data_IF_259980394213
#
_entry.id   IF_259980394213
#
_cell.length_a   1.000
_cell.length_b   1.000
_cell.length_c   1.000
_cell.angle_alpha   90.00
_cell.angle_beta   90.00
_cell.angle_gamma   90.00
#
_symmetry.space_group_name_H-M   'P 1'
#
loop_
_entity.id
_entity.type
_entity.pdbx_description
1 polymer ?
#
# COMPACT_ATOMS: atom_id res chain seq x y z
N UNK A 1 19.38 -7.50 7.33
CA UNK A 1 18.20 -7.07 6.49
C UNK A 1 16.92 -6.28 7.02
N UNK A 2 16.17 -5.27 6.25
CA UNK A 2 15.42 -4.58 6.75
C UNK A 2 14.19 -5.56 7.61
N UNK A 3 13.89 -6.43 6.37
CA UNK A 3 12.47 -7.53 6.22
C UNK A 3 12.90 -8.68 7.81
N UNK A 4 14.31 -9.16 7.67
CA UNK A 4 14.69 -9.67 8.91
C UNK A 4 14.24 -9.54 10.16
N UNK A 5 14.70 -7.76 10.23
CA UNK A 5 14.22 -6.98 11.16
C UNK A 5 13.01 -7.09 12.36
N UNK A 6 12.18 -7.70 11.31
CA UNK A 6 10.86 -8.11 11.47
C UNK A 6 9.96 -7.34 12.82
N UNK A 7 9.94 -6.01 11.75
CA UNK A 7 8.91 -4.66 12.64
C UNK A 7 7.55 -4.63 13.37
N UNK A 8 7.21 -6.03 13.48
CA UNK A 8 6.08 -6.80 14.27
C UNK A 8 5.01 -5.60 15.02
N UNK A 9 6.12 -5.16 15.45
CA UNK A 9 5.95 -4.49 16.88
C UNK A 9 5.89 -2.89 16.95
N UNK A 10 5.30 -2.26 15.78
CA UNK A 10 4.84 -0.73 15.77
C UNK A 10 3.87 -1.15 15.46
N UNK A 11 2.91 -1.57 15.27
CA UNK A 11 1.17 -1.45 15.15
C UNK A 11 1.11 -1.51 16.53
N UNK A 12 0.53 -0.83 17.46
CA UNK A 12 0.07 -0.54 18.45
C UNK A 12 -1.31 -1.34 18.63
N UNK A 13 -1.49 -3.15 19.24
CA UNK A 13 -2.35 -3.99 19.09
C UNK A 13 -3.32 -3.42 19.69
N UNK A 14 -4.30 -2.24 19.36
CA UNK A 14 -5.30 -1.69 19.99
C UNK A 14 -6.33 -2.96 19.86
N UNK A 15 -6.97 -2.73 21.19
CA UNK A 15 -8.49 -4.06 21.48
C UNK A 15 -9.14 -4.29 20.19
N UNK A 16 -9.58 -5.82 20.07
CA UNK A 16 -10.23 -6.44 19.02
C UNK A 16 -10.98 -5.29 18.34
N UNK A 17 -10.63 -4.67 17.63
CA UNK A 17 -11.63 -3.45 16.61
C UNK A 17 -12.27 -4.24 15.65
N UNK A 18 -13.48 -4.14 15.57
CA UNK A 18 -14.28 -4.61 14.66
C UNK A 18 -13.98 -4.21 13.27
N UNK A 19 -14.11 -4.93 12.28
CA UNK A 19 -13.58 -4.37 10.81
C UNK A 19 -15.13 -2.83 10.12
N UNK A 20 -15.75 -3.57 10.97
CA UNK A 20 -16.81 -2.17 10.58
C UNK A 20 -16.83 -0.91 11.44
N UNK A 21 -16.11 -1.00 12.58
CA UNK A 21 -15.32 0.17 13.26
C UNK A 21 -14.21 0.79 12.54
N UNK A 22 -13.51 0.20 11.84
CA UNK A 22 -12.27 0.22 11.27
C UNK A 22 -12.77 0.99 9.75
N UNK A 23 -13.77 0.52 9.29
CA UNK A 23 -14.11 0.73 7.81
C UNK A 23 -14.93 2.29 7.63
N UNK A 24 -15.79 2.16 8.96
CA UNK A 24 -16.57 3.57 9.63
C UNK A 24 -15.46 4.95 9.96
N UNK A 25 -14.93 4.71 10.82
CA UNK A 25 -13.98 5.45 11.08
C UNK A 25 -12.90 6.18 9.50
N UNK A 26 -12.63 4.93 9.09
CA UNK A 26 -11.70 5.29 7.81
C UNK A 26 -12.91 6.37 6.70
N UNK A 27 -13.75 6.22 7.06
CA UNK A 27 -15.05 6.76 6.10
C UNK A 27 -14.89 7.95 6.36
N UNK A 28 -14.98 8.15 7.51
CA UNK A 28 -15.00 9.52 8.89
C UNK A 28 -13.26 10.63 8.10
N UNK A 29 -12.47 9.89 7.98
CA UNK A 29 -11.12 10.09 7.70
C UNK A 29 -10.87 10.58 6.48
N UNK A 30 -11.61 9.95 5.36
CA UNK A 30 -11.82 10.22 3.68
C UNK A 30 -12.42 12.00 3.76
N UNK A 31 -13.65 11.78 4.78
CA UNK A 31 -14.42 13.10 4.50
C UNK A 31 -13.98 14.38 5.29
N UNK A 32 -12.60 14.20 5.55
CA UNK A 32 -11.91 14.87 6.25
C UNK A 32 -10.81 15.59 5.53
N UNK A 33 -10.14 14.55 5.02
CA UNK A 33 -9.52 14.65 3.76
C UNK A 33 -9.67 15.34 2.78
N UNK A 34 -11.52 15.63 2.67
CA UNK A 34 -12.22 16.35 1.92
C UNK A 34 -12.04 17.81 2.24
N UNK A 35 -12.33 18.12 3.43
CA UNK A 35 -12.36 18.84 4.16
C UNK A 35 -11.15 20.06 3.89
N UNK A 36 -10.12 19.30 4.48
CA UNK A 36 -8.60 20.01 4.45
C UNK A 36 -8.07 20.00 3.17
N UNK A 37 -8.69 19.27 2.06
CA UNK A 37 -7.94 19.64 0.81
C UNK A 37 -6.55 18.67 0.66
N UNK A 38 -6.52 17.54 1.55
CA UNK A 38 -4.84 16.92 1.65
C UNK A 38 -5.42 15.86 0.85
N UNK A 39 -5.13 15.55 -0.21
CA UNK A 39 -4.93 14.15 -0.70
C UNK A 39 -3.76 13.36 0.11
N UNK A 40 -4.31 11.96 -0.41
CA UNK A 40 -3.83 10.86 0.30
C UNK A 40 -3.49 9.57 -1.20
N UNK A 41 -2.07 9.29 -1.21
CA UNK A 41 -1.80 8.12 -1.97
C UNK A 41 -1.25 6.79 -1.05
N UNK A 42 -1.85 6.06 -1.10
CA UNK A 42 -1.88 4.59 -0.69
C UNK A 42 -0.91 3.66 -1.52
N UNK A 43 0.63 3.34 -1.67
CA UNK A 43 1.34 2.12 -1.80
C UNK A 43 1.16 0.77 -0.91
N UNK A 44 0.27 -0.15 -1.68
CA UNK A 44 0.08 -1.66 -0.43
C UNK A 44 1.22 -2.23 -1.70
N UNK A 45 2.60 -2.17 -1.24
CA UNK A 45 3.33 -3.02 -1.83
C UNK A 45 3.58 -4.48 -1.16
N UNK A 46 4.12 -5.74 -1.43
CA UNK A 46 4.65 -6.61 -0.35
C UNK A 46 4.23 -7.60 -1.68
N UNK A 47 5.03 -9.17 -1.14
CA UNK A 47 5.24 -10.35 -1.83
C UNK A 47 3.90 -10.44 -1.80
N UNK A 48 3.97 -11.78 -3.47
CA UNK A 48 2.66 -12.70 -3.84
C UNK A 48 2.07 -13.01 -2.66
N UNK A 49 0.94 -13.17 -2.98
CA UNK A 49 0.01 -14.12 -2.28
C UNK A 49 -0.28 -13.35 -0.28
N UNK A 50 -0.23 -12.48 -0.16
CA UNK A 50 -0.45 -11.77 0.72
C UNK A 50 -1.52 -10.93 1.53
N UNK A 51 -2.25 -11.19 -0.44
CA UNK A 51 -3.80 -10.34 0.11
C UNK A 51 -3.91 -9.01 0.32
N UNK A 52 -2.99 -8.22 -1.16
CA UNK A 52 -3.49 -7.06 -1.26
C UNK A 52 -4.49 -6.38 -1.94
N UNK A 53 -4.88 -7.39 -3.61
CA UNK A 53 -6.60 -7.06 -3.29
C UNK A 53 -7.45 -7.29 -3.00
N UNK A 54 -7.54 -8.52 -1.91
CA UNK A 54 -8.64 -8.46 -0.77
C UNK A 54 -8.79 -7.03 0.45
N UNK A 55 -7.16 -6.83 0.75
CA UNK A 55 -7.23 -5.61 1.58
C UNK A 55 -7.76 -4.27 0.94
N UNK A 56 -7.18 -4.15 -0.02
CA UNK A 56 -8.17 -2.92 -0.88
C UNK A 56 -9.56 -3.11 -0.77
N UNK A 57 -9.78 -4.26 -1.35
CA UNK A 57 -11.65 -4.08 -1.36
C UNK A 57 -12.22 -4.31 -0.40
N UNK A 58 -11.72 -4.77 1.01
CA UNK A 58 -12.03 -3.98 2.07
C UNK A 58 -11.81 -2.74 2.63
N UNK A 59 -10.82 -2.08 2.42
CA UNK A 59 -10.69 -0.47 2.48
C UNK A 59 -11.40 0.45 1.85
N UNK A 60 -12.04 -0.41 0.48
CA UNK A 60 -12.85 0.41 -0.03
C UNK A 60 -14.16 0.45 -0.32
N UNK A 61 -14.57 -0.19 0.34
CA UNK A 61 -16.12 -0.87 0.27
C UNK A 61 -17.02 0.48 0.80
N UNK A 62 -16.68 0.64 2.12
CA UNK A 62 -17.56 1.82 2.55
C UNK A 62 -16.97 3.38 2.41
N UNK A 63 -15.91 3.86 1.29
CA UNK A 63 -15.63 4.67 0.84
C UNK A 63 -16.59 5.43 -0.18
N UNK A 64 -16.74 6.93 -0.05
CA UNK A 64 -17.33 7.31 -0.88
C UNK A 64 -16.59 7.18 -2.44
N UNK A 65 -17.61 6.55 -3.66
CA UNK A 65 -16.86 6.27 -4.25
C UNK A 65 -16.27 7.56 -5.53
N UNK A 66 -16.86 8.27 -5.53
CA UNK A 66 -16.27 9.61 -6.48
C UNK A 66 -14.63 10.26 -5.63
N UNK A 67 -14.55 10.12 -4.33
CA UNK A 67 -13.70 10.55 -3.19
C UNK A 67 -12.16 9.63 -3.64
N UNK A 68 -12.23 8.60 -4.23
CA UNK A 68 -11.16 7.68 -4.13
C UNK A 68 -11.09 7.10 -5.98
N UNK A 69 -9.63 6.47 -6.32
CA UNK A 69 -9.26 6.08 -6.98
C UNK A 69 -8.40 4.79 -6.72
N UNK A 70 -8.98 3.64 -7.85
CA UNK A 70 -7.53 2.51 -7.86
C UNK A 70 -6.61 2.34 -8.98
N UNK A 71 -5.54 2.14 -8.91
CA UNK A 71 -4.98 2.29 -9.89
C UNK A 71 -4.06 0.91 -10.02
N UNK A 72 -4.20 0.17 -10.82
CA UNK A 72 -3.32 -1.19 -10.57
C UNK A 72 -2.64 -1.01 -11.81
N UNK A 73 -2.01 -0.79 -12.15
CA UNK A 73 -0.87 -1.11 -13.67
C UNK A 73 -0.42 -2.68 -13.53
N UNK A 74 -0.37 -3.45 -14.48
CA UNK A 74 0.09 -4.61 -14.80
C UNK A 74 1.54 -4.48 -15.13
N UNK A 75 2.30 -4.96 -14.42
CA UNK A 75 3.90 -4.82 -13.55
C UNK A 75 4.67 -5.07 -15.26
N UNK A 76 4.31 -6.15 -15.98
CA UNK A 76 5.05 -6.74 -16.95
C UNK A 76 5.00 -6.06 -18.39
N UNK A 77 3.64 -5.63 -18.43
CA UNK A 77 3.28 -4.60 -19.53
C UNK A 77 2.97 -3.24 -19.28
N UNK A 78 3.53 -2.62 -18.41
CA UNK A 78 3.63 -1.15 -17.62
C UNK A 78 4.23 -0.16 -19.16
N UNK A 79 3.89 0.52 -19.95
CA UNK A 79 4.54 0.75 -21.09
C UNK A 79 5.54 1.50 -21.21
N UNK A 80 6.89 0.93 -22.10
CA UNK A 80 7.81 1.38 -22.34
C UNK A 80 7.67 2.01 -23.93
N UNK A 81 6.62 3.08 -23.87
CA UNK A 81 5.86 3.76 -25.36
C UNK A 81 7.21 4.82 -25.55
N UNK A 82 8.26 4.77 -25.00
CA UNK A 82 9.24 6.22 -25.19
C UNK A 82 9.01 6.98 -24.00
N UNK A 83 7.95 6.89 -23.22
CA UNK A 83 7.63 7.66 -21.93
C UNK A 83 8.39 7.52 -20.62
N UNK A 84 8.71 8.64 -20.05
CA UNK A 84 9.52 9.20 -18.43
C UNK A 84 8.90 7.59 -17.87
N UNK A 85 9.88 7.07 -17.09
CA UNK A 85 9.43 5.77 -16.00
C UNK A 85 8.30 6.34 -15.31
N UNK A 86 8.25 7.15 -14.86
CA UNK A 86 6.95 7.93 -13.75
C UNK A 86 5.79 8.35 -14.77
N UNK A 87 6.10 8.20 -15.85
CA UNK A 87 4.79 9.19 -16.99
C UNK A 87 3.10 8.72 -16.29
N UNK A 88 3.19 7.33 -16.80
CA UNK A 88 2.02 6.90 -16.02
C UNK A 88 1.10 6.90 -14.47
N UNK A 89 2.03 6.90 -13.67
CA UNK A 89 2.21 7.68 -12.45
C UNK A 89 1.68 8.93 -12.53
N UNK A 90 2.04 9.90 -12.97
CA UNK A 90 2.30 11.07 -12.96
C UNK A 90 0.35 11.70 -13.38
N UNK A 91 0.01 11.07 -14.52
CA UNK A 91 -1.33 10.72 -14.95
C UNK A 91 -1.99 10.55 -14.14
N UNK A 92 -2.20 10.04 -12.87
CA UNK A 92 -3.14 9.35 -11.81
C UNK A 92 -3.06 10.08 -10.99
N UNK A 93 -2.46 11.43 -10.47
CA UNK A 93 -2.16 11.76 -9.05
C UNK A 93 -3.71 12.46 -8.95
N UNK A 94 -3.74 12.47 -7.18
CA UNK A 94 -5.14 12.38 -6.91
C UNK A 94 -5.50 13.99 -7.01
N UNK A 95 -6.44 14.07 -7.04
CA UNK A 95 -7.03 16.06 -6.84
C UNK A 95 -7.00 16.03 -5.22
N UNK A 96 -6.84 17.39 -4.73
CA UNK A 96 -6.58 17.27 -3.60
C UNK A 96 -8.42 17.30 -3.10
N UNK A 97 -7.64 16.55 -1.40
CA UNK A 97 -9.00 15.72 -1.26
C UNK A 97 -9.35 14.45 -1.24
N UNK A 98 -8.47 13.64 -2.33
CA UNK A 98 -8.94 12.24 -3.32
C UNK A 98 -7.90 11.51 -2.09
N UNK A 99 -8.58 10.23 -2.34
CA UNK A 99 -7.61 9.00 -1.81
C UNK A 99 -7.04 8.22 -3.42
N UNK A 100 -5.91 7.80 -3.45
CA UNK A 100 -5.75 7.17 -4.32
C UNK A 100 -4.63 5.92 -4.03
N UNK A 101 -5.09 4.53 -3.91
CA UNK A 101 -4.87 3.60 -3.98
C UNK A 101 -3.90 2.89 -5.33
N UNK A 102 -2.67 2.63 -4.73
CA UNK A 102 -1.97 1.69 -5.81
C UNK A 102 -2.28 0.11 -5.03
N UNK A 103 -2.22 -0.73 -6.20
CA UNK A 103 -1.85 -2.33 -6.50
C UNK A 103 -1.18 -2.48 -7.07
N UNK A 104 0.28 -2.64 -7.18
CA UNK A 104 1.50 -2.91 -7.74
C UNK A 104 1.85 -1.29 -8.08
N UNK A 105 3.04 -0.66 -7.65
CA UNK A 105 3.79 0.46 -7.68
C UNK A 105 4.54 0.79 -8.70
N UNK A 106 5.59 1.70 -8.90
CA UNK A 106 6.34 2.20 -9.18
C UNK A 106 7.75 1.13 -8.51
N UNK A 107 7.48 1.00 -7.48
CA UNK A 107 8.23 -0.17 -6.63
C UNK A 107 7.99 -1.83 -7.53
N UNK A 108 7.18 -1.65 -7.49
CA UNK A 108 6.75 -3.18 -7.61
C UNK A 108 7.32 -3.48 -9.29
N UNK A 109 7.01 -2.26 -10.25
CA UNK A 109 7.44 -2.61 -11.81
C UNK A 109 9.29 -2.19 -11.51
N UNK A 110 10.06 -1.20 -10.59
CA UNK A 110 11.47 -1.45 -10.50
C UNK A 110 11.88 -3.05 -10.18
N UNK A 111 11.35 -3.10 -8.81
CA UNK A 111 11.62 -4.89 -9.10
C UNK A 111 11.51 -6.18 -9.99
N UNK A 112 10.60 -5.51 -10.47
CA UNK A 112 10.14 -6.15 -11.73
C UNK A 112 11.52 -6.16 -12.68
N UNK A 113 11.72 -5.29 -13.43
CA UNK A 113 12.88 -4.37 -13.85
C UNK A 113 14.27 -5.59 -13.48
N UNK A 114 14.52 -5.18 -12.23
CA UNK A 114 15.66 -5.64 -11.70
C UNK A 114 15.32 -7.12 -11.88
N UNK A 115 14.25 -7.94 -11.26
CA UNK A 115 14.47 -9.18 -11.72
C UNK A 115 14.53 -10.25 -12.68
N UNK A 116 13.88 -9.66 -13.57
CA UNK A 116 14.31 -9.56 -15.15
C UNK A 116 15.27 -9.62 -15.59
N UNK A 117 16.35 -8.97 -15.16
CA UNK A 117 17.48 -8.09 -15.56
C UNK A 117 17.02 -7.13 -16.45
N UNK A 118 16.35 -6.52 -16.87
CA UNK A 118 15.94 -5.41 -18.28
C UNK A 118 17.03 -4.27 -17.96
N UNK A 119 17.32 -3.77 -16.46
CA UNK A 119 18.03 -2.72 -16.56
C UNK A 119 19.07 -3.19 -15.49
N UNK A 120 20.12 -2.18 -15.99
CA UNK A 120 21.80 -2.04 -15.00
C UNK A 120 21.19 -1.74 -13.40
N UNK A 121 22.78 -1.95 -12.86
CA UNK A 121 22.72 -0.85 -11.44
C UNK A 121 22.57 0.62 -11.70
N UNK A 122 22.87 1.15 -12.99
CA UNK A 122 23.30 2.84 -13.15
C UNK A 122 22.10 3.21 -13.02
N UNK A 123 21.06 2.22 -14.22
CA UNK A 123 19.64 2.31 -14.14
C UNK A 123 18.95 2.77 -13.15
N UNK A 124 18.94 1.81 -12.48
CA UNK A 124 17.73 1.54 -11.31
C UNK A 124 18.10 2.50 -10.33
N UNK A 125 19.38 2.84 -10.07
CA UNK A 125 19.43 3.96 -9.20
C UNK A 125 19.31 5.47 -9.59
N UNK A 126 18.83 5.31 -10.86
CA UNK A 126 18.23 7.14 -11.56
C UNK A 126 16.65 6.91 -11.48
N UNK A 127 15.78 5.52 -11.87
CA UNK A 127 14.82 5.44 -11.06
C UNK A 127 14.01 5.68 -10.00
N UNK A 128 14.79 4.80 -9.30
CA UNK A 128 14.51 4.95 -7.59
C UNK A 128 15.03 6.53 -7.51
N UNK A 129 16.30 6.93 -7.81
CA UNK A 129 15.86 8.80 -7.42
C UNK A 129 14.91 9.53 -7.91
N UNK A 130 14.65 9.30 -9.13
CA UNK A 130 13.24 9.67 -9.59
C UNK A 130 11.75 9.43 -8.73
N UNK A 131 11.34 8.11 -8.66
CA UNK A 131 11.04 7.84 -7.18
C UNK A 131 10.92 9.09 -6.09
N UNK A 132 12.24 8.83 -5.37
CA UNK A 132 12.22 9.61 -4.46
C UNK A 132 12.10 11.20 -4.52
N UNK A 133 12.46 11.84 -5.69
CA UNK A 133 12.03 13.35 -6.04
C UNK A 133 10.56 13.37 -6.20
N UNK A 134 9.85 12.42 -7.12
CA UNK A 134 8.33 12.40 -7.18
C UNK A 134 7.96 12.70 -5.32
N UNK A 135 8.36 11.39 -5.14
CA UNK A 135 7.65 11.35 -3.51
C UNK A 135 7.84 12.80 -2.72
N UNK A 136 8.92 13.10 -2.75
CA UNK A 136 8.84 14.70 -1.86
C UNK A 136 8.40 15.75 -2.72
N UNK A 137 8.80 16.10 -4.05
CA UNK A 137 7.80 16.75 -4.28
C UNK A 137 6.36 17.39 -3.84
N UNK A 138 5.57 16.09 -4.17
CA UNK A 138 4.36 15.25 -3.70
C UNK A 138 3.88 16.03 -2.58
N UNK A 139 5.44 15.36 -1.22
CA UNK A 139 5.20 15.35 0.14
C UNK A 139 5.50 17.16 0.34
N UNK A 140 5.84 18.22 -0.24
CA UNK A 140 5.76 18.78 -0.27
C UNK A 140 4.19 20.13 -0.43
N UNK A 141 3.79 19.33 -1.16
CA UNK A 141 2.15 19.78 -1.25
C UNK A 141 1.38 19.75 -0.89
N UNK A 142 0.03 19.08 -0.54
CA UNK A 142 -0.43 18.51 -0.32
C UNK A 142 -1.49 17.23 -0.55
N UNK A 143 -0.13 16.45 -1.08
CA UNK A 143 -0.21 14.91 -1.21
C UNK A 143 0.70 14.35 -0.69
N UNK A 144 0.15 13.13 0.33
CA UNK A 144 0.63 12.50 1.57
C UNK A 144 0.68 11.14 0.83
N UNK A 145 2.03 11.04 0.89
CA UNK A 145 2.62 9.00 -0.17
C UNK A 145 2.36 8.37 1.54
N UNK A 146 1.91 7.17 1.75
CA UNK A 146 1.90 6.38 2.10
C UNK A 146 2.09 4.83 1.91
N UNK A 147 3.29 4.46 2.78
CA UNK A 147 4.01 3.39 1.78
C UNK A 147 3.76 2.19 3.36
N UNK A 148 2.83 0.76 2.31
CA UNK A 148 3.49 0.17 2.88
C UNK A 148 3.65 -1.39 2.42
N UNK A 149 4.26 -1.81 3.23
CA UNK A 149 4.77 -3.52 2.54
C UNK A 149 4.43 -4.50 3.48
N UNK A 150 4.05 -5.69 2.73
CA UNK A 150 2.74 -6.88 3.46
C UNK A 150 4.36 -7.50 3.05
N UNK A 151 5.22 -7.71 4.43
CA UNK A 151 5.58 -9.15 4.20
C UNK A 151 5.34 -10.42 4.86
N UNK A 152 5.83 -11.48 4.24
CA UNK A 152 5.75 -12.72 4.66
C UNK A 152 6.60 -14.51 4.68
N UNK A 153 6.52 -15.10 5.17
CA UNK A 153 7.63 -16.02 5.17
C UNK A 153 7.43 -16.64 4.02
N UNK A 154 9.04 -17.05 3.68
CA UNK A 154 9.04 -17.91 2.29
C UNK A 154 7.95 -18.86 2.44
N UNK A 155 8.04 -19.53 3.74
CA UNK A 155 7.12 -21.13 3.99
C UNK A 155 5.80 -20.41 3.89
N UNK A 156 5.16 -19.86 4.03
CA UNK A 156 3.55 -19.62 3.98
C UNK A 156 3.55 -18.64 2.75
N UNK A 157 4.28 -18.05 2.11
CA UNK A 157 3.69 -17.64 0.61
C UNK A 157 3.72 -19.02 -0.21
N UNK A 158 5.02 -20.26 0.24
CA UNK A 158 4.51 -21.14 -0.60
C UNK A 158 3.26 -22.31 -0.36
N UNK A 159 2.93 -22.04 0.71
CA UNK A 159 1.50 -22.50 1.28
C UNK A 159 0.16 -21.55 0.89
N UNK A 160 0.60 -20.65 0.38
CA UNK A 160 -0.88 -19.84 0.12
C UNK A 160 -0.56 -20.12 -1.31
N UNK A 161 0.67 -20.00 -1.88
CA UNK A 161 0.12 -20.59 -3.34
C UNK A 161 -0.08 -21.57 -4.11
N UNK A 162 0.43 -22.80 -3.13
CA UNK A 162 -0.28 -24.17 -3.33
C UNK A 162 -1.34 -23.92 -2.70
N UNK A 163 -2.65 -23.63 -1.47
CA UNK A 163 -3.61 -23.41 -1.46
C UNK A 163 -4.52 -22.77 -2.91
N UNK A 164 -4.02 -21.39 -3.39
CA UNK A 164 -4.50 -21.27 -4.47
C UNK A 164 -4.82 -22.05 -5.63
N UNK A 165 -3.76 -22.73 -5.94
CA UNK A 165 -3.46 -24.08 -7.16
C UNK A 165 -5.13 -24.94 -6.77
N UNK A 166 -4.83 -25.52 -5.32
CA UNK A 166 -6.04 -26.50 -4.85
C UNK A 166 -7.51 -25.79 -4.83
N UNK A 167 -7.40 -24.52 -4.56
CA UNK A 167 -8.90 -23.78 -4.91
C UNK A 167 -9.19 -23.60 -6.22
N UNK A 168 -8.60 -23.60 -7.45
CA UNK A 168 -8.88 -23.15 -8.54
C UNK A 168 -8.85 -21.79 -8.87
N UNK A 169 -8.03 -20.74 -8.07
CA UNK A 169 -7.54 -19.34 -7.86
C UNK A 169 -6.18 -19.20 -8.74
N UNK A 170 -5.38 -19.90 -9.17
CA UNK A 170 -4.45 -19.09 -10.31
C UNK A 170 -4.72 -17.88 -10.74
N UNK A 171 -5.81 -18.12 -11.76
CA UNK A 171 -6.25 -16.64 -12.18
C UNK A 171 -6.08 -15.60 -11.51
N UNK A 172 -5.80 -15.83 -10.20
CA UNK A 172 -5.58 -14.25 -9.42
C UNK A 172 -4.34 -13.98 -9.43
N UNK A 173 -3.35 -15.14 -10.01
CA UNK A 173 -1.73 -14.73 -10.02
C UNK A 173 -1.33 -14.54 -11.67
N UNK A 174 -0.22 -13.25 -11.19
CA UNK A 174 0.56 -12.93 -12.46
C UNK A 174 1.43 -13.83 -12.66
N UNK A 175 1.92 -13.87 -13.45
CA UNK A 175 3.56 -14.21 -13.85
C UNK A 175 4.48 -13.67 -12.96
N UNK A 176 4.48 -12.73 -12.53
CA UNK A 176 5.50 -11.66 -11.64
C UNK A 176 5.51 -12.43 -10.41
N UNK A 177 3.92 -12.95 -9.77
CA UNK A 177 3.67 -13.64 -8.84
C UNK A 177 3.94 -14.86 -8.61
N UNK A 178 3.81 -15.73 -9.53
CA UNK A 178 4.90 -17.27 -10.01
C UNK A 178 5.74 -17.00 -9.73
N UNK A 179 6.45 -15.93 -10.57
CA UNK A 179 8.01 -15.71 -10.54
C UNK A 179 8.73 -15.48 -8.72
N UNK A 180 8.04 -14.90 -8.24
CA UNK A 180 8.21 -14.82 -6.58
C UNK A 180 8.42 -15.89 -6.08
N UNK A 181 7.39 -16.30 -6.15
CA UNK A 181 7.03 -18.14 -5.14
C UNK A 181 7.82 -19.05 -5.25
N UNK A 182 9.12 -18.87 -7.05
CA UNK A 182 9.77 -19.61 -7.47
C UNK A 182 10.67 -18.94 -6.43
N UNK A 183 11.52 -17.98 -6.70
CA UNK A 183 12.64 -17.76 -6.49
C UNK A 183 12.63 -16.29 -5.33
N UNK A 184 11.69 -16.77 -4.01
CA UNK A 184 11.29 -15.96 -3.31
C UNK A 184 13.07 -15.34 -2.64
N UNK A 185 14.14 -15.78 -2.83
CA UNK A 185 15.39 -15.54 -1.79
C UNK A 185 16.01 -13.96 -2.73
N UNK A 186 15.57 -14.20 -4.16
CA UNK A 186 15.60 -13.17 -5.08
C UNK A 186 15.53 -11.82 -5.22
N UNK A 187 13.55 -12.24 -4.78
CA UNK A 187 13.02 -11.04 -4.42
C UNK A 187 13.05 -10.37 -3.11
N UNK A 188 13.29 -11.50 -2.10
CA UNK A 188 13.32 -10.85 -0.85
C UNK A 188 14.78 -9.71 -0.76
N UNK A 189 16.09 -9.86 -1.40
CA UNK A 189 17.25 -9.15 -1.48
C UNK A 189 16.77 -7.83 -2.21
N UNK A 190 15.93 -7.87 -3.40
CA UNK A 190 15.43 -6.79 -4.30
C UNK A 190 14.41 -5.63 -3.47
N UNK A 191 13.70 -6.57 -2.69
CA UNK A 191 12.53 -5.49 -1.75
C UNK A 191 13.10 -5.39 -0.83
N UNK A 192 14.30 -5.87 -0.16
CA UNK A 192 15.27 -5.23 1.07
C UNK A 192 16.26 -4.32 0.22
N UNK A 193 16.50 -4.10 -0.54
CA UNK A 193 17.25 -3.28 -1.30
C UNK A 193 16.27 -1.81 -1.58
N UNK A 194 15.11 -1.98 -2.48
CA UNK A 194 14.27 -0.78 -2.55
C UNK A 194 14.00 -0.20 -1.17
N UNK A 195 13.18 -1.30 -0.46
CA UNK A 195 13.06 -0.59 1.23
C UNK A 195 13.94 0.52 2.15
N UNK A 196 15.44 -0.50 1.96
CA UNK A 196 16.22 0.15 2.56
C UNK A 196 16.72 1.70 1.55
N UNK A 197 16.69 1.46 0.52
CA UNK A 197 17.43 2.75 -0.21
C UNK A 197 15.97 4.06 -0.32
N UNK A 198 14.71 3.53 0.15
CA UNK A 198 13.64 4.11 -0.16
C UNK A 198 12.69 4.60 1.17
N UNK A 199 13.36 4.32 1.89
CA UNK A 199 12.88 4.65 3.42
C UNK A 199 13.08 6.22 3.27
N UNK A 200 12.27 7.28 3.61
CA UNK A 200 12.88 9.05 3.64
C UNK A 200 11.82 9.46 4.72
N UNK A 201 12.33 10.47 5.74
CA UNK A 201 11.52 11.16 6.53
C UNK A 201 10.15 11.39 5.94
N UNK A 202 9.70 11.76 4.84
CA UNK A 202 8.61 12.63 4.06
C UNK A 202 7.94 11.28 3.97
N UNK A 203 8.57 9.97 3.79
CA UNK A 203 7.79 9.24 3.15
C UNK A 203 8.03 7.44 3.97
N UNK A 204 7.70 7.23 5.09
CA UNK A 204 8.19 6.22 5.97
C UNK A 204 7.69 5.04 5.53
N UNK A 205 8.05 3.86 5.15
CA UNK A 205 8.22 2.65 4.91
C UNK A 205 7.59 1.89 6.36
N UNK A 206 5.96 1.59 6.28
CA UNK A 206 5.80 0.38 7.31
C UNK A 206 5.62 -0.81 6.79
N UNK A 207 6.32 -1.43 7.77
CA UNK A 207 6.27 -3.08 7.36
C UNK A 207 4.92 -4.31 8.17
N UNK A 208 4.22 -4.84 7.74
CA UNK A 208 3.11 -5.29 8.49
C UNK A 208 3.72 -6.55 7.79
N UNK A 209 3.95 -7.63 9.05
CA UNK A 209 4.39 -8.89 8.96
C UNK A 209 2.91 -9.92 9.58
N UNK A 210 2.28 -10.09 8.77
CA UNK A 210 1.42 -11.50 9.55
C UNK A 210 1.41 -12.63 8.88
N UNK A 211 1.07 -14.08 9.61
CA UNK A 211 0.78 -15.44 9.17
C UNK A 211 -0.51 -15.53 8.69
N UNK A 212 -1.36 -14.80 9.38
CA UNK A 212 -2.91 -14.54 9.19
C UNK A 212 -3.47 -13.40 8.16
N UNK A 213 -4.36 -13.79 6.91
CA UNK A 213 -4.43 -12.77 6.28
C UNK A 213 -5.63 -11.71 6.99
N UNK A 214 -6.90 -12.25 7.59
CA UNK A 214 -7.59 -11.59 8.41
C UNK A 214 -6.99 -10.93 9.25
N UNK A 215 -6.17 -11.09 9.95
CA UNK A 215 -5.26 -10.20 11.09
C UNK A 215 -4.57 -8.92 10.43
N UNK A 216 -4.23 -9.43 8.91
CA UNK A 216 -3.21 -8.50 8.41
C UNK A 216 -3.73 -7.31 7.86
N UNK A 217 -5.38 -7.94 7.87
CA UNK A 217 -6.31 -6.33 7.15
C UNK A 217 -6.45 -5.71 8.23
N UNK A 218 -6.81 -5.87 9.15
CA UNK A 218 -7.10 -4.87 10.31
C UNK A 218 -6.32 -3.98 10.95
N UNK A 219 -4.76 -5.00 10.94
CA UNK A 219 -3.39 -4.14 11.10
C UNK A 219 -3.05 -3.46 10.01
N UNK A 220 -3.58 -3.08 8.68
CA UNK A 220 -3.60 -2.36 7.29
C UNK A 220 -4.42 -1.33 7.73
N UNK A 221 -5.40 -1.55 8.34
CA UNK A 221 -6.41 -0.54 8.83
C UNK A 221 -6.29 0.53 9.85
N UNK A 222 -5.58 -0.06 11.21
CA UNK A 222 -5.35 0.78 12.16
C UNK A 222 -3.96 1.53 11.75
N UNK A 223 -3.08 1.05 10.82
CA UNK A 223 -1.96 1.80 10.15
C UNK A 223 -2.04 2.80 9.40
N UNK A 224 -3.30 2.56 8.22
CA UNK A 224 -3.82 3.70 7.80
C UNK A 224 -4.56 4.93 8.67
N UNK A 225 -5.21 4.62 9.78
CA UNK A 225 -6.47 5.01 10.46
C UNK A 225 -5.43 6.03 11.17
N UNK A 226 -4.51 5.46 12.01
CA UNK A 226 -3.70 5.87 13.03
C UNK A 226 -2.87 7.09 12.28
N UNK A 227 -2.16 7.08 11.18
CA UNK A 227 -1.44 8.08 10.44
C UNK A 227 -2.58 9.32 10.06
N UNK A 228 -3.69 8.60 9.35
CA UNK A 228 -4.41 9.70 8.67
C UNK A 228 -4.93 10.56 9.88
N UNK A 229 -5.40 10.30 11.00
CA UNK A 229 -5.65 11.04 12.33
C UNK A 229 -4.52 11.68 13.10
N UNK A 230 -3.47 11.54 12.91
CA UNK A 230 -2.35 12.19 13.12
C UNK A 230 -2.15 13.43 11.99
N UNK A 231 -2.05 13.48 10.78
CA UNK A 231 -1.80 14.26 9.67
C UNK A 231 -2.92 14.96 9.77
N UNK A 232 -4.64 14.63 10.08
CA UNK A 232 -5.64 15.62 9.89
C UNK A 232 -5.87 16.08 11.20
N UNK A 233 -5.33 15.55 12.54
CA UNK A 233 -5.38 16.52 13.70
C UNK A 233 -6.84 16.04 14.09
N UNK A 234 -7.27 14.96 14.07
CA UNK A 234 -9.14 14.11 13.70
C UNK A 234 -9.20 12.79 14.37
N UNK A 235 -10.05 13.20 15.59
CA UNK A 235 -10.65 11.93 16.19
C UNK A 235 -11.42 11.07 15.54
N UNK A 236 -11.28 10.25 14.73
CA UNK A 236 -12.41 9.27 14.17
C UNK A 236 -13.29 8.65 15.23
N UNK A 237 -12.55 8.05 15.96
CA UNK A 237 -12.99 7.08 16.91
C UNK A 237 -14.37 7.98 17.98
N UNK A 238 -13.39 9.17 18.70
CA UNK A 238 -14.70 10.41 19.43
C UNK A 238 -15.44 10.92 18.26
N UNK A 239 -15.44 11.09 17.14
CA UNK A 239 -16.17 11.59 15.90
C UNK A 239 -17.53 10.24 15.60
N UNK A 240 -16.89 9.42 15.49
CA UNK A 240 -18.00 7.79 15.06
C UNK A 240 -18.86 7.68 17.00
N UNK A 241 -18.19 7.92 17.79
CA UNK A 241 -18.95 7.90 18.98
C UNK A 241 -20.03 8.70 19.21
N UNK A 242 -19.93 10.20 18.77
CA UNK A 242 -20.66 11.15 18.93
C UNK A 242 -21.60 10.79 17.62
N UNK A 243 -21.49 10.20 16.74
CA UNK A 243 -22.81 10.08 15.81
C UNK A 243 -23.37 8.70 16.04
N UNK A 244 -22.88 7.37 16.69
CA UNK A 244 -23.61 6.58 17.14
C UNK A 244 -24.68 6.90 18.26
N UNK A 245 -24.12 7.96 19.00
CA UNK A 245 -25.19 8.34 20.20
C UNK A 245 -25.91 9.66 19.48
N UNK A 246 -26.61 9.83 17.97
CA UNK A 246 -27.02 11.22 17.91
C UNK A 246 -26.41 12.31 18.31
N UNK A 247 -25.66 12.35 18.71
CA UNK A 247 -25.12 14.03 19.43
C UNK A 247 -24.49 14.91 17.93
N UNK A 248 -24.12 14.27 17.21
CA UNK A 248 -23.78 14.98 15.92
C UNK A 248 -24.39 14.33 14.70
N UNK A 249 -24.41 15.27 13.87
CA UNK A 249 -25.17 14.63 12.76
C UNK A 249 -23.90 14.63 11.36
N UNK A 250 -23.47 13.28 10.52
CA UNK A 250 -23.12 13.28 9.52
C UNK A 250 -23.44 13.98 8.91
N UNK A 251 -22.80 15.44 8.71
CA UNK A 251 -22.88 16.97 7.75
C UNK A 251 -22.92 16.11 6.01
#
# INVERSE_FOLDING_TARGET
MILERHPTNQVPVYAASDLTDLQERFFLLQRESVNQKIAHIFLIEGFASTGKGSILQSLTIRLDPRKFKVYSPYVDQSEDRGYPFLWNFWKVVPRYGELLFYLNTYYSRLAYLRSEKKIGLSEYDQRLLSILNTERILSKDKVIVHKFFLHISKKDQKKRLEDSKKKKKEWELSHFDKDQGEHYNRYFEIFDSILSASRTIDSPWQIIYNSKKEETKLLVFEAIIERLERILQFDSRAALHSINHGTELIP
#
